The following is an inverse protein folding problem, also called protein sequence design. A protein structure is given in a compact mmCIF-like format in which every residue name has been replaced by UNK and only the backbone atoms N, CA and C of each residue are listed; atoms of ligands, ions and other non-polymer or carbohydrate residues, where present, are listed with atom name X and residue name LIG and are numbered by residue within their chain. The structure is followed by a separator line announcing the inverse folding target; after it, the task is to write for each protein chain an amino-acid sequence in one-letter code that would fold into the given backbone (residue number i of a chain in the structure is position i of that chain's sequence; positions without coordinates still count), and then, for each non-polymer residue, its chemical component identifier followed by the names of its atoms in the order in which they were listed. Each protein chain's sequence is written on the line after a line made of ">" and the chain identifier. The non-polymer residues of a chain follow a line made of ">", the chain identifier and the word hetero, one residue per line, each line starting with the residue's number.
data_IF_096276038140
#
_entry.id   IF_096276038140
#
_cell.length_a   1.000
_cell.length_b   1.000
_cell.length_c   1.000
_cell.angle_alpha   90.00
_cell.angle_beta   90.00
_cell.angle_gamma   90.00
#
_symmetry.space_group_name_H-M   'P 1'
#
loop_
_entity.id
_entity.type
_entity.pdbx_description
1 polymer ?
#
# COMPACT_ATOMS: atom_id res chain seq x y z
N UNK A 1 -8.42 12.53 -2.99
CA UNK A 1 -8.73 12.13 -2.08
C UNK A 1 -10.42 11.93 -1.45
N UNK A 2 -11.04 10.85 -1.20
CA UNK A 2 -12.16 10.78 -0.95
C UNK A 2 -12.20 9.91 0.46
N UNK A 3 -12.94 10.44 1.61
CA UNK A 3 -12.36 9.89 2.51
C UNK A 3 -14.34 9.28 2.88
N UNK A 4 -13.98 7.89 2.44
CA UNK A 4 -15.74 7.05 2.83
C UNK A 4 -15.57 6.35 4.06
N UNK A 5 -14.77 6.12 4.87
CA UNK A 5 -14.18 5.69 6.21
C UNK A 5 -14.53 3.78 5.95
N UNK A 6 -14.41 3.22 6.62
CA UNK A 6 -13.92 1.60 6.48
C UNK A 6 -14.56 0.92 7.77
N UNK A 7 -15.34 -0.31 7.42
CA UNK A 7 -15.69 -0.94 8.80
C UNK A 7 -14.53 -2.32 8.90
N UNK A 8 -13.80 -2.50 10.06
CA UNK A 8 -13.53 -4.08 9.88
C UNK A 8 -14.35 -4.74 10.68
N UNK A 9 -15.07 -5.96 10.41
CA UNK A 9 -15.82 -6.85 10.17
C UNK A 9 -15.70 -7.80 11.04
N UNK A 10 -16.18 -8.15 11.77
CA UNK A 10 -16.45 -9.58 12.77
C UNK A 10 -17.61 -10.69 12.74
N UNK A 11 -17.42 -11.50 12.41
CA UNK A 11 -18.62 -12.62 12.11
C UNK A 11 -18.51 -13.91 12.89
N UNK A 12 -18.11 -13.59 14.08
CA UNK A 12 -18.04 -14.46 15.03
C UNK A 12 -17.52 -14.02 16.86
N UNK A 13 -17.64 -14.32 17.56
CA UNK A 13 -17.26 -13.97 18.98
C UNK A 13 -15.98 -13.92 19.14
N UNK A 14 -14.81 -15.00 18.71
CA UNK A 14 -14.03 -14.59 18.13
C UNK A 14 -13.37 -13.41 17.59
N UNK A 15 -13.64 -13.47 16.87
CA UNK A 15 -13.47 -12.45 15.98
C UNK A 15 -13.78 -10.67 16.78
N UNK A 16 -15.02 -10.48 16.78
CA UNK A 16 -15.39 -9.58 18.03
C UNK A 16 -14.42 -9.33 19.03
N UNK A 17 -13.43 -9.89 19.62
CA UNK A 17 -12.74 -9.87 20.25
C UNK A 17 -11.04 -9.97 19.65
N UNK A 18 -10.91 -10.13 18.60
CA UNK A 18 -9.86 -9.54 18.06
C UNK A 18 -9.98 -7.92 17.72
N UNK A 19 -11.43 -7.25 17.58
CA UNK A 19 -11.23 -5.80 16.93
C UNK A 19 -10.66 -5.10 18.27
N UNK A 20 -10.61 -5.58 19.80
CA UNK A 20 -10.00 -4.64 20.74
C UNK A 20 -8.43 -4.49 20.26
N UNK A 21 -7.68 -5.68 19.99
CA UNK A 21 -6.08 -5.10 19.79
C UNK A 21 -5.91 -4.72 18.26
N UNK A 22 -6.95 -4.33 17.30
CA UNK A 22 -6.85 -3.75 16.14
C UNK A 22 -6.90 -2.24 16.54
N UNK A 23 -7.88 -1.95 17.06
CA UNK A 23 -8.15 -0.41 18.13
C UNK A 23 -7.03 -0.12 18.86
N UNK A 24 -6.32 -1.00 19.31
CA UNK A 24 -5.69 -0.16 20.57
C UNK A 24 -4.62 -0.27 19.94
N UNK A 25 -3.66 -0.90 18.56
CA UNK A 25 -2.71 -0.60 17.53
C UNK A 25 -2.84 0.70 17.03
N UNK A 26 -3.80 0.86 16.33
CA UNK A 26 -4.08 1.76 15.43
C UNK A 26 -4.22 3.04 16.14
N UNK A 27 -4.72 3.18 17.97
CA UNK A 27 -4.45 4.50 18.63
C UNK A 27 -3.01 4.54 19.34
N UNK A 28 -2.25 3.44 19.34
CA UNK A 28 -0.62 3.52 19.46
C UNK A 28 -0.22 4.43 18.32
N UNK A 29 -0.41 4.38 17.15
CA UNK A 29 -0.18 4.88 16.12
C UNK A 29 -0.38 5.92 16.03
N UNK A 30 -1.37 6.98 16.80
CA UNK A 30 -2.07 7.83 16.78
C UNK A 30 -2.73 7.75 15.72
N UNK A 31 -3.80 6.91 15.11
CA UNK A 31 -5.20 6.91 14.93
C UNK A 31 -6.53 7.15 15.55
N UNK A 32 -6.87 8.57 15.18
CA UNK A 32 -8.13 8.96 15.48
C UNK A 32 -9.22 8.36 15.73
N UNK A 33 -10.14 8.67 16.55
CA UNK A 33 -12.02 8.37 15.88
C UNK A 33 -11.88 7.01 15.62
N UNK A 34 -11.54 6.02 16.18
CA UNK A 34 -11.70 4.57 16.11
C UNK A 34 -12.77 4.81 16.84
N UNK A 35 -13.98 3.59 16.46
CA UNK A 35 -14.99 3.23 17.19
C UNK A 35 -15.81 1.76 17.18
N UNK A 36 -15.37 1.36 17.94
CA UNK A 36 -16.69 -0.52 18.16
C UNK A 36 -17.92 -0.02 17.91
N UNK A 37 -18.79 -0.70 16.94
CA UNK A 37 -19.91 -0.54 16.96
C UNK A 37 -20.58 -1.97 17.21
N UNK A 38 -21.62 -2.37 17.68
CA UNK A 38 -23.16 -3.62 18.04
C UNK A 38 -23.32 -3.89 15.80
N UNK A 39 -23.45 -4.87 16.27
CA UNK A 39 -24.34 -5.75 15.12
C UNK A 39 -25.30 -5.03 15.02
N UNK A 40 -26.21 -4.02 15.01
CA UNK A 40 -27.15 -3.13 15.07
C UNK A 40 -27.08 -1.85 14.07
N UNK A 41 -25.63 -1.29 14.85
CA UNK A 41 -25.02 0.20 14.67
C UNK A 41 -24.75 -0.32 13.21
N UNK A 42 -23.69 -1.55 13.32
CA UNK A 42 -23.20 -1.51 11.84
C UNK A 42 -23.72 -2.12 10.84
N UNK A 43 -24.84 -2.06 10.92
CA UNK A 43 -25.95 -2.71 9.82
C UNK A 43 -26.59 -1.49 9.10
N UNK A 44 -27.30 -0.83 10.81
CA UNK A 44 -27.30 1.18 9.93
C UNK A 44 -26.73 1.73 9.62
N UNK A 45 -24.88 1.67 9.73
CA UNK A 45 -24.13 2.19 8.66
C UNK A 45 -24.42 1.89 7.42
N UNK A 46 -24.16 0.29 7.13
CA UNK A 46 -24.25 -0.27 5.81
C UNK A 46 -25.30 -1.71 5.76
N UNK A 47 -26.56 -1.40 5.21
CA UNK A 47 -27.63 -2.40 5.27
C UNK A 47 -27.42 -3.67 4.52
N UNK A 48 -26.61 -3.47 4.06
CA UNK A 48 -26.41 -4.63 3.38
C UNK A 48 -25.45 -5.69 4.12
N UNK A 49 -24.69 -5.50 4.80
CA UNK A 49 -23.45 -6.13 5.49
C UNK A 49 -24.58 -7.29 7.00
N UNK A 50 -23.85 -8.26 7.23
CA UNK A 50 -23.89 -9.26 8.17
C UNK A 50 -22.52 -9.57 9.03
N UNK A 51 -22.91 -8.80 10.20
CA UNK A 51 -21.75 -9.52 11.39
C UNK A 51 -22.06 -9.36 12.55
N UNK A 52 -21.19 -9.93 13.58
CA UNK A 52 -21.60 -10.01 14.90
C UNK A 52 -20.85 -8.49 15.64
N UNK A 53 -20.20 -7.95 15.12
CA UNK A 53 -19.51 -6.49 15.47
C UNK A 53 -18.86 -5.58 14.51
N UNK A 54 -18.28 -4.84 14.42
CA UNK A 54 -17.22 -4.22 13.99
C UNK A 54 -16.36 -2.75 14.53
N UNK A 55 -15.67 -2.61 13.89
CA UNK A 55 -14.59 -1.54 14.34
C UNK A 55 -14.64 -0.25 13.01
N UNK A 56 -15.15 0.68 13.19
CA UNK A 56 -15.25 1.78 12.53
C UNK A 56 -14.09 2.51 12.50
N UNK A 57 -13.26 3.09 11.18
CA UNK A 57 -12.40 3.56 11.19
C UNK A 57 -12.76 4.78 9.77
N UNK A 58 -13.28 5.81 10.48
CA UNK A 58 -14.12 7.06 10.18
C UNK A 58 -12.65 7.90 9.29
N UNK A 59 -11.47 7.80 9.14
CA UNK A 59 -10.63 9.07 8.59
C UNK A 59 -9.95 7.49 7.17
N UNK A 60 -10.56 6.44 6.83
CA UNK A 60 -10.00 5.83 5.99
C UNK A 60 -10.76 6.24 4.51
N UNK A 61 -9.34 6.12 3.42
CA UNK A 61 -10.69 6.68 2.23
C UNK A 61 -9.52 6.41 1.19
N UNK A 62 -9.81 6.72 -0.28
CA UNK A 62 -9.24 6.40 -1.59
C UNK A 62 -8.94 7.35 -2.17
N UNK A 63 -7.42 7.11 -2.67
CA UNK A 63 -6.37 7.93 -2.82
C UNK A 63 -6.78 7.94 -4.55
N UNK A 64 -6.26 8.81 -5.59
CA UNK A 64 -6.15 8.53 -7.14
C UNK A 64 -4.47 8.01 -6.49
N UNK A 65 -3.89 7.17 -6.89
CA UNK A 65 -2.69 6.88 -7.06
C UNK A 65 -1.90 7.47 -8.09
N UNK A 66 -2.10 7.86 -9.03
CA UNK A 66 -1.96 8.12 -10.65
C UNK A 66 -1.75 9.61 -10.45
N UNK A 67 -2.86 10.37 -9.76
CA UNK A 67 -2.57 11.91 -9.91
C UNK A 67 -1.76 12.29 -8.49
N UNK A 68 -1.47 11.26 -7.27
CA UNK A 68 -0.64 11.39 -6.25
C UNK A 68 0.56 11.13 -6.65
N UNK A 69 0.98 10.46 -7.39
CA UNK A 69 2.47 9.99 -8.22
C UNK A 69 2.68 11.46 -9.15
N UNK A 70 2.07 12.16 -9.90
CA UNK A 70 2.02 12.96 -10.48
C UNK A 70 2.41 14.33 -10.21
N UNK A 71 1.52 14.65 -9.16
CA UNK A 71 1.82 15.82 -7.80
C UNK A 71 2.99 15.97 -7.41
N UNK A 72 3.09 14.54 -6.93
CA UNK A 72 5.27 14.42 -6.18
C UNK A 72 5.99 14.48 -7.78
N UNK A 73 5.86 14.05 -8.59
CA UNK A 73 6.77 14.51 -9.29
C UNK A 73 6.57 15.60 -9.82
N UNK A 74 5.73 16.46 -9.94
CA UNK A 74 5.57 17.97 -10.26
C UNK A 74 6.50 18.43 -8.70
N UNK A 75 6.19 18.28 -7.69
CA UNK A 75 6.59 18.93 -6.82
C UNK A 75 8.59 18.66 -6.94
N UNK A 76 8.93 17.30 -7.50
CA UNK A 76 9.96 17.10 -6.88
C UNK A 76 10.79 18.04 -7.99
N UNK A 77 10.88 17.95 -9.76
CA UNK A 77 11.31 18.68 -10.59
C UNK A 77 10.90 20.01 -10.41
N UNK A 78 9.93 20.64 -9.47
CA UNK A 78 10.09 22.27 -9.06
C UNK A 78 10.95 22.50 -7.86
N UNK A 79 11.48 21.19 -7.31
CA UNK A 79 12.88 21.59 -6.32
C UNK A 79 14.43 20.92 -6.97
N UNK A 80 13.89 20.85 -8.77
CA UNK A 80 15.23 20.92 -9.27
C UNK A 80 15.52 19.16 -9.84
N UNK A 81 14.75 18.24 -9.22
CA UNK A 81 14.87 16.96 -9.94
C UNK A 81 14.93 16.43 -11.21
N UNK A 82 15.50 15.70 -11.63
CA UNK A 82 15.49 15.40 -12.91
C UNK A 82 14.76 13.77 -12.97
N UNK A 83 14.06 13.58 -13.99
CA UNK A 83 13.22 12.38 -13.76
C UNK A 83 13.66 11.85 -15.65
N UNK A 84 14.34 10.63 -15.58
CA UNK A 84 14.88 10.15 -16.94
C UNK A 84 14.00 8.85 -16.95
N UNK A 85 12.86 8.83 -17.76
CA UNK A 85 12.18 7.29 -18.04
C UNK A 85 12.78 6.87 -19.12
N UNK A 86 12.29 5.22 -19.65
CA UNK A 86 12.95 3.94 -20.74
C UNK A 86 14.61 3.83 -19.96
N UNK A 87 15.12 4.31 -19.07
CA UNK A 87 16.75 4.42 -18.69
C UNK A 87 16.89 3.55 -17.21
N UNK A 88 16.25 2.19 -17.59
CA UNK A 88 17.07 1.38 -16.60
C UNK A 88 18.40 1.50 -16.05
N UNK A 89 18.35 1.29 -14.81
CA UNK A 89 19.69 1.00 -13.92
C UNK A 89 20.13 -0.63 -13.89
N UNK A 90 20.59 -0.83 -15.00
CA UNK A 90 21.03 -2.70 -15.15
C UNK A 90 21.87 -2.95 -13.79
N UNK A 91 22.47 -2.17 -13.15
CA UNK A 91 23.73 -2.83 -12.19
C UNK A 91 24.62 -1.98 -12.19
N UNK A 92 25.34 -1.74 -11.16
CA UNK A 92 26.34 -1.11 -10.37
C UNK A 92 27.84 -1.60 -9.53
N UNK A 93 28.24 -0.52 -9.41
CA UNK A 93 29.69 -0.88 -8.31
C UNK A 93 29.54 0.00 -7.18
N UNK A 94 30.02 -0.79 -6.26
CA UNK A 94 30.25 0.80 -5.06
C UNK A 94 31.43 0.72 -4.83
N UNK A 95 32.01 2.24 -4.85
CA UNK A 95 33.49 2.94 -4.36
C UNK A 95 33.48 3.39 -3.23
N UNK A 96 34.66 4.06 -3.10
CA UNK A 96 35.05 4.25 -1.95
C UNK A 96 33.95 5.93 -1.88
N UNK A 97 33.34 6.38 -2.80
CA UNK A 97 33.60 7.86 -2.91
C UNK A 97 32.11 7.98 -3.35
N UNK A 98 31.23 6.69 -3.16
CA UNK A 98 29.72 6.41 -3.86
C UNK A 98 29.47 5.24 -4.65
N UNK A 99 28.39 5.63 -5.64
CA UNK A 99 27.68 4.41 -6.55
C UNK A 99 28.19 4.55 -8.08
N UNK A 100 28.98 3.62 -8.69
CA UNK A 100 28.58 3.74 -10.35
C UNK A 100 27.67 2.90 -10.47
N UNK A 101 26.82 3.76 -11.78
CA UNK A 101 25.57 2.92 -11.90
C UNK A 101 25.57 2.89 -13.21
N UNK A 102 25.22 1.42 -13.80
CA UNK A 102 25.18 1.41 -15.20
C UNK A 102 23.77 1.49 -15.62
N UNK A 103 23.17 2.16 -16.31
CA UNK A 103 21.96 2.76 -16.88
C UNK A 103 22.12 2.57 -18.49
N UNK A 104 20.83 1.53 -18.97
CA UNK A 104 20.60 1.03 -20.29
C UNK A 104 19.57 2.11 -20.91
N UNK A 105 18.88 1.76 -21.80
CA UNK A 105 17.82 2.09 -22.83
C UNK A 105 18.53 2.61 -24.26
N UNK A 106 18.23 3.70 -24.93
CA UNK A 106 18.41 4.41 -25.90
C UNK A 106 19.90 4.83 -25.89
N UNK A 107 19.87 5.56 -25.00
CA UNK A 107 21.56 6.02 -24.45
C UNK A 107 22.03 5.81 -23.41
N UNK A 108 22.69 4.46 -22.88
CA UNK A 108 23.41 3.92 -22.11
C UNK A 108 24.30 4.61 -21.23
N UNK A 109 24.78 4.94 -20.43
CA UNK A 109 25.79 5.88 -20.03
C UNK A 109 26.17 5.34 -18.39
N UNK A 110 27.08 5.81 -17.58
CA UNK A 110 27.64 5.56 -16.35
C UNK A 110 26.93 6.73 -15.54
N UNK A 111 26.67 6.55 -14.67
CA UNK A 111 26.43 7.55 -13.90
C UNK A 111 26.89 7.40 -12.27
N UNK A 112 27.63 8.69 -11.70
CA UNK A 112 28.25 8.36 -10.39
C UNK A 112 27.66 8.87 -9.71
N UNK A 113 26.62 8.35 -8.52
CA UNK A 113 26.24 9.15 -7.46
C UNK A 113 26.70 9.14 -6.33
N UNK A 114 26.69 10.09 -5.19
CA UNK A 114 27.30 9.67 -3.88
C UNK A 114 25.97 9.15 -2.88
N UNK A 115 24.91 8.89 -3.22
CA UNK A 115 24.26 8.02 -2.49
C UNK A 115 23.16 7.43 -3.53
N UNK A 116 22.72 6.67 -3.19
CA UNK A 116 21.59 5.48 -4.48
C UNK A 116 20.03 5.17 -3.27
N UNK A 117 19.16 5.81 -3.91
CA UNK A 117 18.02 5.06 -2.81
C UNK A 117 17.25 4.21 -4.15
N UNK A 118 17.24 3.08 -4.12
CA UNK A 118 16.57 1.65 -4.48
C UNK A 118 15.47 1.76 -3.88
N UNK A 119 14.34 2.25 -5.20
CA UNK A 119 12.96 1.94 -4.95
C UNK A 119 11.75 1.64 -6.38
N UNK A 120 13.00 0.76 -6.70
CA UNK A 120 12.54 -0.47 -7.83
C UNK A 120 11.54 -1.31 -7.68
N UNK A 121 10.69 -1.14 -6.61
CA UNK A 121 9.81 -2.02 -6.21
C UNK A 121 9.92 -3.64 -6.25
N UNK A 122 9.23 -4.43 -7.22
CA UNK A 122 9.34 -5.99 -6.83
C UNK A 122 10.64 -6.29 -8.01
N UNK A 123 11.59 -5.14 -8.11
CA UNK A 123 12.50 -5.55 -9.01
C UNK A 123 14.18 -4.68 -7.67
N UNK A 124 13.64 -4.55 -6.99
CA UNK A 124 14.45 -3.54 -5.93
C UNK A 124 15.67 -4.90 -5.71
N UNK A 125 15.12 -6.29 -4.73
CA UNK A 125 16.31 -7.15 -4.74
C UNK A 125 17.23 -7.36 -5.80
N UNK A 126 16.93 -7.75 -6.91
CA UNK A 126 17.33 -8.03 -8.35
C UNK A 126 18.34 -7.20 -8.90
N UNK A 127 17.82 -5.64 -8.40
CA UNK A 127 19.10 -4.90 -8.79
C UNK A 127 20.11 -4.57 -7.54
N UNK A 128 19.59 -4.82 -6.43
CA UNK A 128 20.70 -4.73 -5.12
C UNK A 128 21.65 -5.68 -5.43
N UNK A 129 21.04 -6.92 -6.30
CA UNK A 129 22.47 -8.02 -6.59
C UNK A 129 23.17 -7.52 -7.52
N UNK A 130 23.02 -7.05 -7.71
CA UNK A 130 23.68 -6.48 -9.76
C UNK A 130 24.61 -5.47 -9.87
N UNK A 131 24.25 -5.16 -7.91
CA UNK A 131 25.47 -4.29 -7.77
C UNK A 131 26.78 -4.47 -6.71
N UNK A 132 27.60 -5.08 -7.65
CA UNK A 132 28.97 -5.14 -7.00
C UNK A 132 29.77 -4.36 -5.88
N UNK A 133 30.07 -5.01 -4.80
CA UNK A 133 30.28 -4.20 -3.49
C UNK A 133 29.02 -4.16 -2.69
N UNK A 134 28.02 -4.82 -2.94
CA UNK A 134 26.60 -4.60 -2.33
C UNK A 134 26.99 -5.92 -1.05
N UNK A 135 26.63 -5.98 -0.33
CA UNK A 135 26.93 -6.86 0.88
C UNK A 135 25.51 -7.98 0.92
N UNK A 136 26.22 -8.83 0.70
CA UNK A 136 24.46 -9.58 0.55
C UNK A 136 23.93 -9.99 1.48
N UNK A 137 24.25 -10.71 2.61
CA UNK A 137 23.67 -10.13 4.13
C UNK A 137 22.64 -9.03 4.19
N UNK A 138 22.66 -8.11 3.55
CA UNK A 138 21.95 -6.80 3.32
C UNK A 138 20.39 -6.90 2.52
N UNK A 139 20.83 -7.94 1.44
CA UNK A 139 19.50 -7.68 0.60
C UNK A 139 18.50 -8.75 1.25
N UNK A 140 17.39 -8.17 1.17
CA UNK A 140 16.05 -9.14 2.06
C UNK A 140 15.98 -10.41 1.12
N UNK A 141 14.98 -11.34 1.89
CA UNK A 141 14.56 -12.59 0.90
C UNK A 141 13.65 -11.60 0.11
N UNK A 142 12.85 -12.13 -1.13
CA UNK A 142 11.88 -12.02 -1.40
C UNK A 142 10.72 -12.66 -0.92
N UNK A 143 9.69 -12.23 -0.98
CA UNK A 143 8.59 -13.26 -1.08
C UNK A 143 7.34 -12.71 -1.85
N UNK A 144 6.81 -13.56 -2.69
CA UNK A 144 5.93 -12.64 -3.49
C UNK A 144 4.29 -12.83 -3.44
N UNK A 145 3.19 -12.65 -3.42
CA UNK A 145 1.80 -13.00 -2.95
C UNK A 145 1.16 -11.82 -4.70
N UNK A 146 0.39 -13.11 -4.85
CA UNK A 146 -0.75 -12.19 -6.18
C UNK A 146 -1.44 -11.99 -5.25
N UNK A 147 -2.86 -10.92 -5.48
CA UNK A 147 -3.93 -10.18 -5.47
C UNK A 147 -4.79 -10.86 -6.32
N UNK A 148 -5.96 -10.87 -6.63
CA UNK A 148 -6.68 -11.60 -7.44
C UNK A 148 -8.02 -10.77 -7.05
N UNK A 149 -8.22 -9.51 -8.00
CA UNK A 149 -9.47 -8.85 -8.22
C UNK A 149 -10.58 -8.79 -8.79
N UNK A 150 -12.22 -8.83 -8.35
CA UNK A 150 -13.56 -8.81 -9.12
C UNK A 150 -13.70 -7.39 -8.99
N UNK A 151 -14.83 -6.93 -10.07
CA UNK A 151 -15.28 -6.01 -9.90
C UNK A 151 -16.88 -6.36 -10.11
N UNK A 152 -17.60 -5.72 -9.40
CA UNK A 152 -18.90 -6.15 -8.98
C UNK A 152 -19.92 -5.13 -10.03
N UNK A 153 -20.18 -5.88 -10.94
CA UNK A 153 -21.33 -5.18 -11.96
C UNK A 153 -22.43 -4.55 -11.43
N UNK A 154 -22.69 -3.34 -11.53
CA UNK A 154 -23.94 -2.71 -10.74
C UNK A 154 -23.47 -1.75 -10.23
N UNK A 155 -24.40 -1.11 -9.12
CA UNK A 155 -24.27 -0.71 -8.18
C UNK A 155 -23.57 -1.16 -6.93
N UNK A 156 -22.81 -0.85 -6.63
CA UNK A 156 -22.16 -1.61 -4.90
C UNK A 156 -23.15 -0.77 -3.94
N UNK A 157 -23.26 -2.39 -3.12
CA UNK A 157 -24.33 -2.53 -2.34
C UNK A 157 -23.93 -2.12 -0.49
N UNK A 158 -22.35 -1.29 -0.84
CA UNK A 158 -22.08 -0.75 -0.03
C UNK A 158 -21.25 0.88 -0.12
N UNK A 159 -21.38 1.56 1.33
CA UNK A 159 -20.52 3.58 0.89
C UNK A 159 -19.29 3.44 1.52
N UNK A 160 -18.78 2.00 1.81
CA UNK A 160 -17.58 2.62 2.71
C UNK A 160 -16.71 0.99 2.62
N UNK A 161 -15.49 1.06 2.32
CA UNK A 161 -14.99 0.25 2.44
C UNK A 161 -14.97 -1.05 3.59
N UNK A 162 -15.17 -2.55 3.50
CA UNK A 162 -15.50 -3.83 4.29
C UNK A 162 -14.27 -4.68 4.28
N UNK A 163 -13.91 -4.78 5.44
CA UNK A 163 -12.52 -5.18 5.68
C UNK A 163 -13.01 -6.46 6.45
N UNK A 164 -12.49 -7.91 6.33
CA UNK A 164 -12.44 -8.89 7.30
C UNK A 164 -11.07 -8.60 8.77
N UNK A 165 -11.93 -9.34 9.29
CA UNK A 165 -10.56 -9.45 10.55
C UNK A 165 -9.32 -9.93 9.99
N UNK A 166 -8.35 -9.52 10.19
CA UNK A 166 -7.09 -10.34 9.46
C UNK A 166 -7.08 -11.67 10.23
N UNK A 167 -6.99 -12.74 9.31
CA UNK A 167 -6.44 -14.16 9.07
C UNK A 167 -5.09 -14.41 9.53
N UNK A 168 -4.48 -15.28 10.04
CA UNK A 168 -2.95 -15.82 9.96
C UNK A 168 -2.93 -16.27 8.47
N UNK A 169 -1.73 -15.45 8.03
CA UNK A 169 -1.25 -15.83 6.51
C UNK A 169 -2.02 -15.57 5.39
N UNK A 170 -3.17 -14.33 5.61
CA UNK A 170 -3.62 -13.76 4.54
C UNK A 170 -4.28 -12.57 4.67
N UNK A 171 -4.85 -11.71 3.58
CA UNK A 171 -5.81 -10.58 4.26
C UNK A 171 -6.72 -10.66 4.31
N UNK A 172 -7.64 -11.72 3.85
CA UNK A 172 -8.72 -11.89 3.54
C UNK A 172 -9.50 -11.24 1.97
N UNK A 173 -10.85 -11.64 2.20
CA UNK A 173 -11.91 -10.72 0.90
C UNK A 173 -11.81 -9.24 1.22
N UNK A 174 -11.14 -8.39 0.63
CA UNK A 174 -11.58 -7.12 1.05
C UNK A 174 -12.57 -6.50 0.48
N UNK A 175 -13.85 -5.45 0.48
CA UNK A 175 -14.41 -4.80 -0.35
C UNK A 175 -14.05 -3.36 -0.49
N UNK A 176 -13.26 -2.75 -1.51
CA UNK A 176 -12.90 -1.42 -2.35
C UNK A 176 -13.68 -0.98 -2.87
N UNK A 177 -14.05 0.22 -3.14
CA UNK A 177 -14.24 1.01 -3.67
C UNK A 177 -13.43 2.05 -4.56
N UNK A 178 -13.93 2.23 -5.90
CA UNK A 178 -12.89 3.27 -6.63
C UNK A 178 -13.27 4.54 -6.38
N UNK A 179 -12.75 5.72 -6.75
CA UNK A 179 -13.33 6.92 -6.28
C UNK A 179 -14.69 7.20 -7.24
N UNK A 180 -15.09 6.24 -7.76
CA UNK A 180 -16.45 6.64 -8.78
C UNK A 180 -17.55 5.94 -8.28
N UNK A 181 -17.03 4.89 -6.94
CA UNK A 181 -18.23 4.05 -6.08
C UNK A 181 -18.59 2.83 -6.90
N UNK A 182 -17.84 2.44 -7.56
CA UNK A 182 -17.40 0.98 -7.83
C UNK A 182 -17.04 0.35 -7.08
N UNK A 183 -17.61 -0.85 -6.75
CA UNK A 183 -16.94 -2.17 -6.01
C UNK A 183 -16.04 -3.24 -6.98
#
# INVERSE_FOLDING_TARGET
>A
YTNCGKLIVATSDAETEMLAGIKARAEANGVEGMRFLSAAEAVALEPNLACTGALLSPTTGVIDSHAYMLALQGDAEHAGAIFVFHSPVEGGIVREDGVELAVGGADPMRLKARLVINSAGLHACKLARRIEGMPRQLIPQEYYARGNYFTLVGKSPFTRLIYPVPVPGGLGVHLTLDLGGQA
#
